data_IF_100165909965
#
_entry.id   IF_100165909965
#
_cell.length_a   1.000
_cell.length_b   1.000
_cell.length_c   1.000
_cell.angle_alpha   90.00
_cell.angle_beta   90.00
_cell.angle_gamma   90.00
#
_symmetry.space_group_name_H-M   'P 1'
#
loop_
_entity.id
_entity.type
_entity.pdbx_description
1 polymer ?
#
# COMPACT_ATOMS: atom_id res chain seq x y z
N UNK A 1 33.26 7.07 -5.95
CA UNK A 1 32.57 5.73 -6.72
C UNK A 1 32.19 5.81 -7.74
N UNK A 2 32.81 4.57 -8.82
CA UNK A 2 32.27 4.53 -10.42
C UNK A 2 30.43 3.88 -10.34
N UNK A 3 30.48 3.95 -11.27
CA UNK A 3 28.61 3.05 -11.18
C UNK A 3 28.73 2.02 -11.70
N UNK A 4 28.58 0.70 -10.91
CA UNK A 4 28.57 -0.90 -11.42
C UNK A 4 28.14 -1.03 -12.45
N UNK A 5 27.54 -0.72 -13.34
CA UNK A 5 26.67 -1.27 -14.40
C UNK A 5 27.41 -0.48 -15.69
N UNK A 6 28.17 0.67 -15.84
CA UNK A 6 28.45 1.30 -16.73
C UNK A 6 29.67 2.19 -16.50
N UNK A 7 30.88 1.96 -15.40
CA UNK A 7 31.80 2.53 -14.55
C UNK A 7 32.14 4.06 -14.90
N UNK A 8 31.04 4.56 -15.18
CA UNK A 8 30.36 6.27 -14.86
C UNK A 8 30.44 7.05 -13.33
N UNK A 9 30.49 8.36 -13.54
CA UNK A 9 30.58 8.51 -11.89
C UNK A 9 29.32 8.24 -11.40
N UNK A 10 29.28 7.49 -10.10
CA UNK A 10 28.07 7.15 -9.31
C UNK A 10 27.40 8.03 -8.20
N UNK A 11 26.05 8.49 -8.23
CA UNK A 11 25.80 9.42 -7.31
C UNK A 11 24.64 8.75 -7.21
N UNK A 12 24.03 7.68 -7.22
CA UNK A 12 23.22 6.72 -5.76
C UNK A 12 24.57 5.69 -5.24
N UNK A 13 24.39 5.65 -3.74
CA UNK A 13 24.97 4.41 -3.26
C UNK A 13 23.81 3.59 -2.45
N UNK A 14 23.86 2.41 -2.71
CA UNK A 14 23.08 1.17 -2.21
C UNK A 14 23.92 0.35 -1.56
N UNK A 15 24.15 0.88 0.14
CA UNK A 15 24.83 -0.46 1.26
C UNK A 15 24.22 -1.43 1.17
N UNK A 16 23.18 -1.91 1.16
CA UNK A 16 22.86 -3.13 0.92
C UNK A 16 23.04 -3.87 -0.28
N UNK A 17 23.39 -3.35 -0.82
CA UNK A 17 23.47 -3.76 -2.39
C UNK A 17 24.97 -4.28 -2.93
N UNK A 18 25.96 -2.91 -1.44
CA UNK A 18 27.52 -3.02 -1.84
C UNK A 18 27.53 -2.66 -3.30
N UNK A 19 26.85 -1.50 -3.83
CA UNK A 19 27.33 -0.65 -5.03
C UNK A 19 26.68 0.34 -4.94
N UNK A 20 26.99 0.56 -6.37
CA UNK A 20 26.18 2.24 -6.46
C UNK A 20 26.23 2.63 -7.79
N UNK A 21 25.37 3.51 -8.32
CA UNK A 21 25.24 3.88 -10.03
C UNK A 21 24.91 5.10 -10.05
N UNK A 22 25.03 5.49 -11.33
CA UNK A 22 24.64 6.83 -12.21
C UNK A 22 23.13 7.09 -12.15
N UNK A 23 22.47 8.36 -12.08
CA UNK A 23 21.47 8.06 -12.19
C UNK A 23 20.54 7.69 -13.29
N UNK A 24 20.84 6.97 -14.31
CA UNK A 24 20.47 6.69 -15.64
C UNK A 24 19.91 4.97 -15.29
N UNK A 25 21.44 4.12 -14.69
CA UNK A 25 22.06 3.22 -14.23
C UNK A 25 20.60 2.45 -12.96
N UNK A 26 20.43 3.64 -11.78
CA UNK A 26 20.00 3.51 -10.68
C UNK A 26 18.24 3.63 -10.98
N UNK A 27 17.47 4.32 -12.33
CA UNK A 27 16.36 4.07 -13.00
C UNK A 27 16.19 3.26 -13.52
N UNK A 28 17.15 2.34 -14.08
CA UNK A 28 16.81 1.08 -14.71
C UNK A 28 17.11 -0.19 -13.95
N UNK A 29 17.89 0.28 -12.65
CA UNK A 29 18.04 -1.15 -11.50
C UNK A 29 16.57 -1.51 -10.83
N UNK A 30 16.13 0.00 -10.65
CA UNK A 30 14.90 -0.02 -9.67
C UNK A 30 13.67 -0.42 -10.68
N UNK A 31 13.49 -0.60 -11.44
CA UNK A 31 12.54 -0.74 -12.53
C UNK A 31 12.66 -1.99 -12.65
N UNK A 32 14.13 -2.72 -13.21
CA UNK A 32 14.19 -4.40 -13.13
C UNK A 32 13.87 -4.93 -11.77
N UNK A 33 14.33 -4.41 -10.24
CA UNK A 33 14.07 -4.97 -9.40
C UNK A 33 12.62 -5.00 -9.29
N UNK A 34 11.65 -4.56 -9.39
CA UNK A 34 10.15 -3.55 -9.57
C UNK A 34 9.27 -5.12 -10.59
N UNK A 35 10.07 -5.27 -11.76
CA UNK A 35 9.91 -6.45 -12.44
C UNK A 35 10.04 -7.98 -11.92
N UNK A 36 11.44 -8.28 -11.36
CA UNK A 36 12.02 -8.96 -11.18
C UNK A 36 10.99 -9.66 -9.96
N UNK A 37 10.52 -8.77 -9.16
CA UNK A 37 9.59 -9.06 -7.72
C UNK A 37 8.28 -9.43 -8.31
N UNK A 38 7.81 -8.91 -9.58
CA UNK A 38 6.08 -9.81 -10.07
C UNK A 38 6.46 -10.53 -11.24
N UNK A 39 7.62 -10.73 -11.59
CA UNK A 39 8.05 -12.36 -12.13
C UNK A 39 8.18 -13.80 -11.11
N UNK A 40 8.68 -13.13 -9.88
CA UNK A 40 9.49 -14.24 -8.52
C UNK A 40 7.75 -14.15 -8.30
N UNK A 41 7.18 -13.57 -7.65
CA UNK A 41 5.82 -13.66 -7.35
C UNK A 41 4.97 -14.20 -8.16
N UNK A 42 5.00 -14.24 -9.13
CA UNK A 42 3.83 -14.29 -10.59
C UNK A 42 2.73 -13.51 -10.11
N UNK A 43 2.76 -12.19 -9.60
CA UNK A 43 1.90 -11.39 -9.41
C UNK A 43 0.92 -11.09 -10.55
N UNK A 44 1.40 -11.03 -11.50
CA UNK A 44 0.28 -10.68 -12.31
C UNK A 44 1.28 -10.32 -14.05
N UNK A 45 0.31 -10.29 -15.19
CA UNK A 45 0.99 -10.21 -16.21
C UNK A 45 0.87 -9.15 -17.36
N UNK A 46 0.92 -8.93 -17.97
CA UNK A 46 0.73 -7.86 -19.09
C UNK A 46 -0.49 -7.56 -19.64
N UNK A 47 -1.13 -8.90 -19.79
CA UNK A 47 -2.82 -8.73 -20.15
C UNK A 47 -3.74 -8.49 -19.42
N UNK A 48 -3.46 -8.52 -18.31
CA UNK A 48 -3.74 -7.98 -16.92
C UNK A 48 -4.16 -6.80 -17.06
N UNK A 49 -5.88 -6.11 -16.95
CA UNK A 49 -5.56 -5.11 -16.46
C UNK A 49 -5.15 -4.42 -14.38
N UNK A 50 -4.29 -3.86 -14.52
CA UNK A 50 -3.94 -3.21 -13.16
C UNK A 50 -4.60 -2.13 -12.64
N UNK A 51 -5.02 -2.17 -11.15
CA UNK A 51 -5.23 -0.89 -10.35
C UNK A 51 -4.56 -0.42 -9.55
N UNK A 52 -3.83 0.55 -9.71
CA UNK A 52 -2.76 1.38 -8.98
C UNK A 52 -3.53 2.13 -7.96
N UNK A 53 -3.08 1.63 -6.46
CA UNK A 53 -3.94 2.10 -5.64
C UNK A 53 -2.58 3.50 -5.54
N UNK A 54 -3.01 4.60 -5.92
CA UNK A 54 -2.60 6.10 -5.98
C UNK A 54 -2.69 7.09 -4.19
N UNK A 55 -1.59 6.92 -3.81
CA UNK A 55 -1.86 8.31 -2.37
C UNK A 55 -1.47 9.52 -2.92
N UNK A 56 -1.25 9.68 -4.05
CA UNK A 56 -0.19 11.44 -4.46
C UNK A 56 1.00 10.89 -3.41
N UNK A 57 1.85 10.10 -2.74
CA UNK A 57 2.92 10.08 -2.23
C UNK A 57 3.77 8.91 -2.65
N UNK A 58 5.24 9.85 -2.76
CA UNK A 58 6.60 8.63 -3.47
C UNK A 58 6.30 7.47 -3.95
N UNK A 59 5.89 6.53 -2.90
CA UNK A 59 6.06 5.08 -3.27
C UNK A 59 4.92 4.99 -4.38
N UNK A 60 3.86 5.19 -4.13
CA UNK A 60 2.44 4.76 -5.03
C UNK A 60 2.74 5.29 -6.45
N UNK A 61 2.72 6.80 -6.55
CA UNK A 61 3.73 7.25 -7.77
C UNK A 61 4.91 6.64 -8.44
N UNK A 62 5.92 6.63 -8.11
CA UNK A 62 7.09 5.59 -8.29
C UNK A 62 6.43 3.89 -9.10
N UNK A 63 5.85 3.30 -8.02
CA UNK A 63 4.96 2.61 -8.20
C UNK A 63 4.48 2.09 -9.91
N UNK A 64 3.37 3.47 -9.73
CA UNK A 64 2.61 4.19 -10.63
C UNK A 64 3.34 4.10 -12.31
N UNK A 65 4.36 4.84 -12.13
CA UNK A 65 5.44 5.37 -13.18
C UNK A 65 6.48 4.14 -13.85
N UNK A 66 6.94 3.19 -12.79
CA UNK A 66 7.08 1.93 -13.08
C UNK A 66 6.74 1.17 -13.69
N UNK A 67 5.50 0.67 -13.69
CA UNK A 67 4.84 0.12 -14.03
C UNK A 67 3.68 0.66 -15.70
N UNK A 68 3.90 2.01 -15.68
CA UNK A 68 3.79 2.30 -16.89
C UNK A 68 4.95 1.88 -17.96
N UNK A 69 6.25 2.60 -17.48
CA UNK A 69 7.47 2.52 -18.24
C UNK A 69 7.55 0.90 -18.76
N UNK A 70 7.42 0.13 -17.54
CA UNK A 70 7.53 -1.62 -17.98
C UNK A 70 6.71 -2.14 -18.63
N UNK A 71 5.42 -1.11 -19.13
CA UNK A 71 4.18 -1.08 -20.10
C UNK A 71 3.61 -2.12 -19.70
N UNK A 72 3.39 -2.11 -18.62
CA UNK A 72 1.55 -2.71 -18.15
C UNK A 72 0.69 -1.85 -18.01
N UNK A 73 -0.67 -2.56 -18.39
CA UNK A 73 -1.87 -1.75 -18.55
C UNK A 73 -2.42 -0.82 -17.27
N UNK A 74 -2.29 -0.22 -16.67
CA UNK A 74 -2.78 0.41 -15.68
C UNK A 74 -3.99 1.94 -15.71
N UNK A 75 -4.24 1.51 -14.62
CA UNK A 75 -5.29 2.70 -13.90
C UNK A 75 -4.91 3.37 -12.43
N UNK A 76 -5.33 4.25 -12.80
CA UNK A 76 -4.82 4.94 -11.49
C UNK A 76 -5.94 5.12 -10.41
N UNK A 77 -6.18 4.84 -9.20
CA UNK A 77 -7.23 5.09 -8.18
C UNK A 77 -6.74 5.72 -6.79
N UNK A 78 -7.17 7.38 -6.94
CA UNK A 78 -7.22 7.93 -6.20
C UNK A 78 -8.71 7.60 -4.75
N UNK A 79 -8.18 7.62 -3.98
CA UNK A 79 -9.00 7.52 -2.59
C UNK A 79 -9.34 8.67 -2.15
N UNK A 80 -9.63 9.93 -2.08
CA UNK A 80 -9.51 11.38 -1.13
C UNK A 80 -10.42 10.69 0.15
N UNK A 81 -10.03 10.60 1.78
CA UNK A 81 -10.11 10.46 3.17
C UNK A 81 -10.98 11.43 3.56
N UNK A 82 -11.08 12.71 3.23
CA UNK A 82 -11.24 14.09 3.56
C UNK A 82 -10.67 14.84 4.90
N UNK A 83 -9.21 14.52 5.02
CA UNK A 83 -8.46 14.75 5.68
C UNK A 83 -8.10 16.17 5.75
N UNK A 84 -8.91 16.89 5.69
CA UNK A 84 -8.66 18.28 5.26
C UNK A 84 -7.63 18.95 4.06
N UNK A 85 -6.91 20.20 4.01
CA UNK A 85 -5.65 20.13 3.54
C UNK A 85 -4.69 19.60 2.77
N UNK A 86 -4.47 17.92 4.37
CA UNK A 86 -3.68 17.23 3.65
C UNK A 86 -4.13 16.24 2.33
N UNK A 87 -5.63 15.75 2.57
CA UNK A 87 -6.09 15.07 1.18
C UNK A 87 -6.42 15.78 -0.19
N UNK A 88 -6.34 17.26 0.21
CA UNK A 88 -6.57 18.13 -1.13
C UNK A 88 -5.39 18.25 -2.06
N UNK A 89 -4.03 18.45 -0.89
CA UNK A 89 -2.65 18.38 -1.52
C UNK A 89 -2.43 17.28 -1.83
N UNK A 90 -2.65 15.86 -1.61
CA UNK A 90 -2.04 14.50 -1.83
C UNK A 90 -3.39 14.49 -3.71
N UNK A 91 -4.93 14.97 -3.45
CA UNK A 91 -5.29 14.94 -4.46
C UNK A 91 -4.50 15.39 -5.63
N UNK A 92 -4.18 16.46 -5.65
CA UNK A 92 -3.37 17.15 -6.77
C UNK A 92 -2.31 16.89 -7.30
N UNK A 93 -1.49 16.29 -6.40
CA UNK A 93 -0.74 15.82 -6.68
C UNK A 93 -0.85 14.47 -7.51
N UNK A 94 -1.63 13.81 -6.92
CA UNK A 94 -2.33 12.36 -8.04
C UNK A 94 -2.51 12.71 -9.31
N UNK A 95 -3.41 13.79 -9.69
CA UNK A 95 -4.49 14.34 -10.59
C UNK A 95 -3.21 15.29 -11.90
N UNK A 96 -2.16 16.26 -10.97
CA UNK A 96 -1.30 16.46 -12.24
C UNK A 96 -0.01 15.52 -12.59
N UNK A 97 0.08 14.06 -12.13
CA UNK A 97 1.14 13.70 -12.03
C UNK A 97 0.16 12.47 -13.52
N UNK A 98 -1.11 12.25 -13.14
CA UNK A 98 -1.77 11.56 -14.42
C UNK A 98 -2.29 12.03 -15.61
N UNK A 99 -2.23 13.27 -15.32
CA UNK A 99 -2.53 14.37 -16.53
C UNK A 99 -1.06 14.95 -17.17
N UNK A 100 0.21 14.59 -16.74
CA UNK A 100 1.14 15.38 -17.17
C UNK A 100 1.57 14.06 -18.47
N UNK A 101 1.04 12.74 -17.79
CA UNK A 101 1.20 11.23 -18.58
C UNK A 101 0.42 11.02 -19.19
N UNK A 102 -0.97 11.15 -19.54
CA UNK A 102 -2.35 11.00 -20.63
C UNK A 102 -2.14 9.88 -19.71
N UNK A 103 -2.70 9.36 -18.55
CA UNK A 103 -2.73 8.17 -17.64
C UNK A 103 -4.23 8.28 -17.65
N UNK A 104 -5.31 7.13 -17.41
CA UNK A 104 -6.41 7.01 -16.30
C UNK A 104 -6.45 7.32 -15.23
N UNK A 105 -7.05 7.93 -14.49
CA UNK A 105 -6.94 8.29 -12.99
C UNK A 105 -8.39 8.29 -12.35
N UNK A 106 -9.08 7.47 -11.73
CA UNK A 106 -10.58 7.27 -10.94
C UNK A 106 -10.34 7.69 -9.25
N UNK A 107 -11.16 8.77 -9.38
CA UNK A 107 -10.73 9.26 -8.19
C UNK A 107 -12.67 8.91 -7.56
N UNK A 108 -12.10 8.50 -5.78
CA UNK A 108 -13.25 8.40 -5.23
C UNK A 108 -13.22 9.61 -3.91
N UNK A 109 -14.17 9.87 -2.86
CA UNK A 109 -14.04 10.74 -1.68
C UNK A 109 -14.71 9.93 -0.99
N UNK A 110 -14.68 9.70 0.17
CA UNK A 110 -15.33 9.17 1.70
C UNK A 110 -16.59 9.82 1.69
N UNK A 111 -16.48 10.93 1.46
CA UNK A 111 -17.85 12.41 1.79
C UNK A 111 -18.51 11.75 0.51
N UNK A 112 -18.27 11.66 -0.56
CA UNK A 112 -19.33 11.71 -1.69
C UNK A 112 -19.86 10.23 -1.90
N UNK A 113 -18.98 8.95 -1.51
CA UNK A 113 -19.70 7.42 -1.67
C UNK A 113 -20.36 7.42 -0.11
N UNK A 114 -21.22 6.02 -0.56
CA UNK A 114 -22.63 5.96 -0.17
C UNK A 114 -23.74 6.04 1.10
N UNK A 115 -22.00 6.49 1.85
CA UNK A 115 -22.47 6.56 3.49
C UNK A 115 -22.10 7.92 3.84
N UNK A 116 -20.93 8.51 3.13
CA UNK A 116 -20.88 9.63 3.67
C UNK A 116 -19.72 10.27 4.73
N UNK A 117 -18.87 9.54 5.03
CA UNK A 117 -18.18 9.32 6.05
C UNK A 117 -16.83 9.78 5.81
N UNK A 118 -16.48 10.42 6.08
CA UNK A 118 -14.72 11.06 6.00
C UNK A 118 -13.84 10.46 7.74
N UNK A 119 -12.55 9.96 7.33
CA UNK A 119 -11.65 9.96 8.31
C UNK A 119 -12.23 10.27 9.89
N UNK A 120 -11.71 11.97 9.68
CA UNK A 120 -12.43 12.32 10.71
C UNK A 120 -13.33 12.12 12.02
N UNK A 121 -14.25 11.81 10.71
CA UNK A 121 -15.65 11.86 11.44
C UNK A 121 -16.06 10.36 12.12
N UNK A 122 -15.93 9.21 11.22
CA UNK A 122 -15.41 7.91 11.13
C UNK A 122 -14.57 7.77 12.76
N UNK A 123 -13.49 8.46 13.02
CA UNK A 123 -12.65 8.52 14.06
C UNK A 123 -13.41 9.09 15.02
N UNK A 124 -13.91 10.04 15.28
CA UNK A 124 -14.83 10.78 16.13
C UNK A 124 -15.49 9.67 16.59
N UNK A 125 -17.03 9.37 15.83
CA UNK A 125 -17.72 8.37 16.25
C UNK A 125 -17.63 7.38 17.14
N UNK A 126 -16.31 6.49 16.64
CA UNK A 126 -15.78 5.21 17.05
C UNK A 126 -15.38 5.38 18.56
N UNK A 127 -14.56 6.38 18.01
CA UNK A 127 -13.24 6.65 19.64
C UNK A 127 -11.87 5.81 19.41
N UNK A 128 -12.21 5.15 18.00
CA UNK A 128 -10.76 4.58 17.57
C UNK A 128 -9.62 5.56 16.81
N UNK A 129 -8.36 4.55 16.87
CA UNK A 129 -7.19 5.72 16.59
C UNK A 129 -8.23 5.64 14.89
N UNK A 130 -7.27 6.63 14.16
CA UNK A 130 -8.01 7.15 12.86
C UNK A 130 -7.41 6.15 12.27
N UNK A 131 -5.78 5.91 12.38
CA UNK A 131 -5.30 4.87 11.20
C UNK A 131 -6.19 3.57 11.18
N UNK A 132 -7.04 3.53 12.40
CA UNK A 132 -7.98 1.90 12.40
C UNK A 132 -8.83 1.88 11.13
N UNK A 133 -9.91 2.76 11.57
CA UNK A 133 -10.95 3.47 10.30
C UNK A 133 -10.15 3.25 9.13
N UNK A 134 -9.26 4.41 9.04
CA UNK A 134 -8.82 4.57 7.35
C UNK A 134 -8.67 3.37 6.79
N UNK A 135 -7.69 2.31 7.41
CA UNK A 135 -7.14 0.90 6.57
C UNK A 135 -8.50 -0.11 6.59
N UNK A 136 -10.01 0.31 6.94
CA UNK A 136 -10.82 -0.17 6.98
C UNK A 136 -11.54 0.33 5.44
N UNK A 137 -12.03 1.12 6.16
CA UNK A 137 -12.35 2.08 4.71
C UNK A 137 -11.52 1.64 3.14
N UNK A 138 -10.27 2.14 3.36
CA UNK A 138 -9.26 2.03 1.91
C UNK A 138 -9.24 0.18 1.62
N UNK A 139 -9.76 -0.05 2.49
CA UNK A 139 -9.79 -2.04 1.63
C UNK A 139 -10.83 -2.09 1.15
N UNK A 140 -11.87 -1.89 1.98
CA UNK A 140 -13.49 -1.97 1.46
C UNK A 140 -13.46 -1.43 -0.46
N UNK A 141 -12.93 0.36 0.00
CA UNK A 141 -13.54 0.72 -1.45
C UNK A 141 -12.54 0.44 -2.54
N UNK A 142 -11.35 0.22 -2.04
CA UNK A 142 -10.29 -0.55 -3.64
C UNK A 142 -10.99 -1.77 -3.62
N UNK A 143 -11.39 -2.75 -2.58
CA UNK A 143 -11.93 -4.58 -3.67
C UNK A 143 -13.14 -3.94 -4.04
N UNK A 144 -14.27 -2.81 -3.65
CA UNK A 144 -15.64 -2.25 -4.73
C UNK A 144 -14.67 -1.85 -6.19
N UNK A 145 -13.99 -0.80 -6.32
CA UNK A 145 -13.39 -0.47 -7.19
C UNK A 145 -12.68 -1.30 -8.12
N UNK A 146 -12.38 -2.08 -7.94
CA UNK A 146 -11.32 -3.13 -8.41
C UNK A 146 -12.06 -4.16 -8.90
N UNK A 147 -13.35 -4.61 -8.04
CA UNK A 147 -14.38 -5.28 -8.65
C UNK A 147 -15.40 -4.62 -9.85
N UNK A 148 -15.88 -3.84 -9.17
CA UNK A 148 -16.43 -2.73 -10.42
C UNK A 148 -15.71 -2.28 -11.83
N UNK A 149 -14.73 -1.99 -11.48
CA UNK A 149 -14.08 -1.47 -12.87
C UNK A 149 -13.37 -3.06 -13.84
N UNK A 150 -13.77 -4.12 -12.78
CA UNK A 150 -13.11 -5.24 -13.69
C UNK A 150 -11.80 -5.36 -13.67
N UNK A 151 -10.88 -5.04 -12.83
CA UNK A 151 -10.00 -5.03 -12.43
C UNK A 151 -8.94 -6.94 -11.71
N UNK A 152 -8.41 -7.44 -12.46
CA UNK A 152 -7.92 -8.85 -12.04
C UNK A 152 -6.72 -8.71 -10.83
N UNK A 153 -6.28 -7.04 -10.65
CA UNK A 153 -5.34 -7.10 -9.55
C UNK A 153 -5.12 -5.63 -9.74
N UNK A 154 -4.88 -5.66 -7.91
CA UNK A 154 -5.24 -4.52 -7.36
C UNK A 154 -3.47 -4.31 -6.42
N UNK A 155 -2.21 -3.43 -7.01
CA UNK A 155 -1.28 -2.73 -6.85
C UNK A 155 -1.70 -1.98 -5.82
N UNK A 156 -0.49 -2.35 -4.90
CA UNK A 156 -0.11 -0.65 -3.79
C UNK A 156 0.86 -0.42 -3.40
N UNK A 157 1.98 0.71 -3.29
CA UNK A 157 2.92 1.40 -2.69
C UNK A 157 3.94 0.11 -1.87
N UNK A 158 3.47 -0.14 -1.10
CA UNK A 158 3.80 -0.87 0.14
C UNK A 158 5.27 -1.05 -0.35
N UNK A 159 5.91 -0.92 0.38
CA UNK A 159 7.71 -0.98 -0.10
C UNK A 159 8.52 -2.09 1.56
N UNK A 160 9.78 -2.08 0.99
CA UNK A 160 10.26 -3.11 1.97
C UNK A 160 10.21 -2.42 3.48
N UNK A 161 10.53 -1.37 3.97
CA UNK A 161 10.65 -1.03 4.88
C UNK A 161 8.86 -1.04 5.94
N UNK A 162 7.71 -0.72 4.97
CA UNK A 162 6.44 -1.38 5.24
C UNK A 162 6.30 -2.77 5.71
N UNK A 163 6.56 -3.46 5.04
CA UNK A 163 6.76 -4.85 5.04
C UNK A 163 7.52 -5.02 6.59
N UNK A 164 9.03 -4.72 6.34
CA UNK A 164 9.95 -5.03 7.85
C UNK A 164 8.95 -4.66 8.95
N UNK A 165 8.20 -3.30 9.08
CA UNK A 165 8.01 -2.65 10.55
C UNK A 165 6.73 -3.25 10.40
N UNK A 166 6.03 -4.25 9.37
CA UNK A 166 4.52 -4.88 9.82
C UNK A 166 5.23 -5.92 10.18
N UNK A 167 6.09 -6.53 9.96
CA UNK A 167 6.49 -7.83 10.29
C UNK A 167 6.98 -8.21 11.50
N UNK A 168 8.04 -6.97 12.03
CA UNK A 168 8.38 -6.87 13.52
C UNK A 168 7.20 -6.66 14.95
N UNK A 169 6.61 -5.65 14.19
CA UNK A 169 5.11 -5.32 15.17
C UNK A 169 4.47 -7.03 15.23
N UNK A 170 4.24 -8.08 13.91
CA UNK A 170 3.25 -8.90 14.57
C UNK A 170 4.23 -9.91 14.90
N UNK A 171 5.40 -9.94 15.05
CA UNK A 171 6.16 -11.15 15.62
C UNK A 171 6.37 -10.58 17.48
N UNK A 172 7.05 -9.40 17.49
CA UNK A 172 7.12 -8.78 18.99
C UNK A 172 5.38 -9.43 19.76
N UNK A 173 4.56 -9.39 18.98
CA UNK A 173 2.68 -9.36 19.89
C UNK A 173 2.78 -11.01 19.25
N UNK A 174 3.35 -11.86 18.93
CA UNK A 174 3.02 -13.44 18.41
C UNK A 174 1.94 -12.90 17.39
N UNK A 175 1.06 -11.83 16.85
CA UNK A 175 0.43 -12.11 15.98
C UNK A 175 0.28 -12.92 14.55
N UNK A 176 -0.10 -14.37 15.13
CA UNK A 176 -0.06 -15.56 14.13
C UNK A 176 -0.76 -15.20 13.34
N UNK A 177 -1.99 -14.75 13.11
CA UNK A 177 -2.93 -14.89 11.70
C UNK A 177 -2.59 -13.89 10.98
N UNK A 178 -2.29 -13.14 10.85
CA UNK A 178 -1.09 -11.75 11.00
C UNK A 178 -0.03 -12.35 9.99
N UNK A 179 1.00 -13.01 10.45
CA UNK A 179 2.54 -13.45 9.75
C UNK A 179 1.23 -14.47 8.75
N UNK A 180 0.28 -15.34 8.97
CA UNK A 180 0.15 -16.17 8.35
C UNK A 180 -0.60 -14.89 6.84
N UNK A 181 -0.88 -14.31 6.96
CA UNK A 181 -1.61 -13.49 6.09
C UNK A 181 -0.60 -12.56 5.41
N UNK A 182 1.11 -12.39 5.78
CA UNK A 182 2.11 -11.46 5.14
C UNK A 182 2.61 -12.14 4.24
N UNK A 183 2.23 -11.64 2.88
CA UNK A 183 2.29 -12.05 1.58
C UNK A 183 2.45 -10.93 0.64
N UNK A 184 3.69 -10.72 0.08
CA UNK A 184 3.54 -9.70 -1.45
C UNK A 184 2.16 -9.94 -2.69
N UNK A 185 1.77 -11.37 -2.40
CA UNK A 185 0.59 -11.50 -3.59
C UNK A 185 0.02 -12.34 -2.29
N UNK A 186 -1.52 -11.62 -2.30
CA UNK A 186 -2.81 -12.30 -1.68
C UNK A 186 -3.61 -12.32 -2.63
N UNK A 187 -3.76 -14.30 -2.34
CA UNK A 187 -4.52 -14.84 -3.46
C UNK A 187 -6.36 -14.48 -3.27
N UNK A 188 -7.36 -13.97 -4.08
CA UNK A 188 -8.67 -14.04 -3.50
C UNK A 188 -9.04 -14.93 -2.95
N UNK A 189 -9.50 -14.96 -2.24
CA UNK A 189 -10.86 -16.22 -1.37
C UNK A 189 -12.17 -16.03 -1.37
N UNK A 190 -12.63 -15.03 -2.42
CA UNK A 190 -13.59 -15.18 -2.94
C UNK A 190 -13.90 -14.17 -4.10
N UNK A 191 -15.04 -14.81 -4.93
CA UNK A 191 -15.12 -13.91 -6.59
C UNK A 191 -15.01 -12.65 -6.66
N UNK A 192 -15.48 -12.38 -5.30
CA UNK A 192 -15.26 -10.91 -5.36
C UNK A 192 -14.54 -9.91 -4.87
N UNK A 193 -13.27 -10.82 -4.38
CA UNK A 193 -12.19 -10.01 -4.47
C UNK A 193 -11.10 -10.09 -5.70
N UNK A 194 -10.09 -9.36 -5.64
CA UNK A 194 -9.43 -9.27 -6.73
C UNK A 194 -7.98 -9.68 -6.06
N UNK A 195 -6.98 -10.19 -6.88
CA UNK A 195 -5.60 -10.53 -6.28
C UNK A 195 -4.87 -9.48 -6.26
N UNK A 196 -4.42 -8.87 -5.03
CA UNK A 196 -3.86 -7.85 -4.48
C UNK A 196 -1.75 -8.00 -3.87
N UNK A 197 -1.20 -6.91 -4.92
CA UNK A 197 -0.08 -7.39 -4.95
C UNK A 197 0.73 -6.12 -4.51
N UNK A 198 2.03 -6.09 -4.30
CA UNK A 198 3.12 -5.68 -3.52
C UNK A 198 4.39 -5.28 -4.68
N UNK A 199 4.22 -5.01 -5.29
CA UNK A 199 5.91 -4.91 -6.28
C UNK A 199 6.98 -4.00 -5.70
N UNK A 200 6.34 -3.27 -4.44
CA UNK A 200 8.03 -2.70 -4.29
C UNK A 200 7.97 -3.49 -3.03
N UNK A 201 7.66 -4.30 -2.46
CA UNK A 201 8.08 -5.38 -1.17
C UNK A 201 9.51 -5.32 -0.79
N UNK A 202 10.51 -5.56 -2.37
CA UNK A 202 11.86 -5.71 -2.10
C UNK A 202 12.72 -4.34 -2.36
N UNK A 203 12.17 -3.11 -2.36
CA UNK A 203 12.20 -1.82 -2.32
C UNK A 203 12.48 -1.27 -1.11
N UNK A 204 13.20 -0.57 -0.89
CA UNK A 204 13.60 0.58 0.24
C UNK A 204 12.66 1.70 0.25
N UNK A 205 12.40 2.01 1.09
CA UNK A 205 11.46 3.58 1.21
C UNK A 205 12.55 4.78 0.61
N UNK A 206 13.87 4.49 0.42
CA UNK A 206 15.31 5.18 0.17
C UNK A 206 15.47 5.04 -1.32
N UNK A 207 15.21 3.95 -1.71
CA UNK A 207 15.08 3.36 -3.24
C UNK A 207 14.16 4.23 -3.81
N UNK A 208 12.54 3.94 -3.60
CA UNK A 208 11.55 4.72 -4.15
C UNK A 208 11.59 5.89 -3.88
N UNK A 209 11.97 6.95 -2.97
CA UNK A 209 12.52 8.24 -2.99
C UNK A 209 12.98 8.64 -3.91
N UNK A 210 14.65 8.14 -4.12
CA UNK A 210 15.61 8.43 -4.82
C UNK A 210 15.05 8.07 -6.47
N UNK A 211 14.20 7.31 -7.12
CA UNK A 211 13.78 6.66 -8.02
C UNK A 211 12.53 8.16 -8.46
N UNK A 212 11.43 8.52 -7.42
CA UNK A 212 10.60 9.76 -7.74
C UNK A 212 11.80 11.02 -7.17
N UNK A 213 12.68 10.93 -7.23
CA UNK A 213 13.15 12.34 -7.56
C UNK A 213 14.03 12.26 -8.75
N UNK A 214 15.00 11.11 -9.02
CA UNK A 214 15.64 10.98 -10.32
C UNK A 214 14.62 11.52 -11.65
N UNK A 215 13.36 10.65 -11.49
CA UNK A 215 12.37 11.26 -12.47
C UNK A 215 11.25 12.03 -12.64
N UNK A 216 11.91 13.32 -11.65
CA UNK A 216 10.92 14.27 -11.23
C UNK A 216 9.42 14.33 -11.14
N UNK A 217 9.34 13.08 -10.42
CA UNK A 217 7.59 13.07 -9.95
C UNK A 217 7.73 13.65 -8.55
N UNK A 218 6.55 15.06 -9.03
CA UNK A 218 6.10 15.52 -7.62
C UNK A 218 5.55 14.84 -6.80
N UNK A 219 6.00 15.11 -5.53
CA UNK A 219 4.67 14.22 -4.77
C UNK A 219 4.13 14.83 -3.71
N UNK A 220 3.57 14.49 -2.54
CA UNK A 220 2.99 14.82 -0.93
C UNK A 220 4.43 14.54 -0.11
N UNK A 221 5.06 15.53 0.13
CA UNK A 221 6.00 15.45 1.17
C UNK A 221 5.46 15.23 2.73
N UNK A 222 4.68 15.76 2.83
CA UNK A 222 3.87 15.93 4.40
C UNK A 222 3.43 14.70 4.64
N UNK A 223 3.92 14.66 5.62
CA UNK A 223 3.37 13.37 6.48
C UNK A 223 1.26 13.82 6.83
N UNK A 224 0.72 12.14 6.63
CA UNK A 224 -0.77 12.16 7.36
C UNK A 224 -0.55 13.00 8.39
N UNK A 225 -1.60 13.99 9.20
CA UNK A 225 -1.60 13.86 10.64
C UNK A 225 -1.88 12.93 11.42
N UNK A 226 -2.58 12.45 10.66
CA UNK A 226 -3.06 10.75 11.39
C UNK A 226 -1.73 9.78 11.65
N UNK A 227 -1.15 10.05 11.01
CA UNK A 227 -0.13 9.49 11.61
C UNK A 227 1.22 9.77 12.55
N UNK A 228 0.95 10.57 13.06
CA UNK A 228 1.87 10.77 14.45
C UNK A 228 1.26 10.02 15.45
N UNK A 229 2.77 9.28 15.99
CA UNK A 229 2.40 8.37 16.93
C UNK A 229 2.05 7.09 16.61
N UNK A 230 1.68 6.89 15.16
CA UNK A 230 1.54 5.24 14.79
C UNK A 230 2.88 4.46 15.44
N UNK A 231 3.01 3.14 15.82
CA UNK A 231 3.65 2.43 16.20
C UNK A 231 4.55 2.01 14.78
N UNK A 232 3.98 1.81 13.78
CA UNK A 232 4.85 1.51 12.93
C UNK A 232 5.89 2.48 12.41
N UNK A 233 5.95 3.78 12.43
CA UNK A 233 6.92 4.78 12.69
C UNK A 233 7.82 4.82 13.36
N UNK A 234 7.59 3.97 14.98
CA UNK A 234 8.91 3.50 16.18
C UNK A 234 9.47 2.29 14.79
N UNK A 235 9.01 1.21 14.23
CA UNK A 235 9.19 -0.10 13.82
C UNK A 235 10.07 0.48 12.85
N UNK A 236 9.65 1.42 12.16
CA UNK A 236 11.02 2.07 10.78
C UNK A 236 11.89 2.52 11.15
N UNK A 237 12.34 3.22 12.21
CA UNK A 237 13.22 3.70 13.09
C UNK A 237 14.03 2.71 13.64
N UNK A 238 13.53 1.97 14.60
CA UNK A 238 14.60 0.59 15.07
C UNK A 238 15.10 -0.05 13.43
N UNK A 239 14.19 -0.58 12.73
CA UNK A 239 15.06 -0.87 11.29
C UNK A 239 15.91 -0.36 10.68
N UNK A 240 15.77 1.06 10.55
CA UNK A 240 16.43 1.58 10.22
C UNK A 240 18.14 1.90 10.52
N UNK A 241 17.99 1.97 12.31
CA UNK A 241 19.32 1.88 12.79
C UNK A 241 19.80 0.85 12.97
N UNK A 242 19.07 -0.61 12.39
CA UNK A 242 19.59 -1.62 12.28
C UNK A 242 20.46 -1.59 11.06
N UNK A 243 19.67 -1.31 10.05
CA UNK A 243 20.02 -1.48 8.41
C UNK A 243 21.30 -0.47 8.02
N UNK A 244 21.22 0.97 9.10
CA UNK A 244 22.80 1.25 8.62
C UNK A 244 23.96 0.85 9.74
N UNK A 245 23.60 -0.32 10.68
CA UNK A 245 24.88 -0.69 10.89
C UNK A 245 24.87 -2.02 10.06
N UNK A 246 23.90 -2.84 9.86
CA UNK A 246 23.85 -4.10 8.76
C UNK A 246 23.00 -3.68 7.69
N UNK A 247 23.88 -3.64 6.58
CA UNK A 247 23.26 -3.04 5.32
C UNK A 247 22.34 -4.46 4.57
N UNK A 248 21.48 -4.63 4.54
CA UNK A 248 20.43 -5.63 4.07
C UNK A 248 19.39 -6.62 5.22
N UNK A 249 19.55 -6.33 6.19
CA UNK A 249 19.23 -6.45 7.54
C UNK A 249 17.32 -6.29 7.24
N UNK A 250 17.06 -5.25 6.75
CA UNK A 250 15.07 -5.72 6.10
C UNK A 250 15.22 -6.57 5.64
N UNK A 251 15.92 -6.44 4.06
CA UNK A 251 15.96 -7.32 3.11
C UNK A 251 15.59 -8.96 3.32
N UNK A 252 17.11 -9.37 3.87
CA UNK A 252 16.94 -10.57 4.68
C UNK A 252 15.55 -10.87 5.83
N UNK A 253 15.53 -10.02 6.86
CA UNK A 253 14.26 -10.29 7.38
C UNK A 253 12.61 -10.69 6.74
N UNK A 254 12.84 -9.71 5.94
CA UNK A 254 11.43 -10.13 5.18
C UNK A 254 11.51 -11.42 4.16
N UNK A 255 12.57 -11.32 3.68
CA UNK A 255 12.92 -12.36 2.51
C UNK A 255 12.92 -13.52 3.23
N UNK A 256 14.01 -13.77 4.89
CA UNK A 256 13.85 -15.22 4.91
C UNK A 256 12.56 -15.42 5.90
N UNK A 257 11.94 -14.67 6.28
CA UNK A 257 10.66 -15.15 6.66
C UNK A 257 9.26 -15.45 5.61
N UNK A 258 9.33 -15.06 4.52
CA UNK A 258 8.51 -15.41 3.43
C UNK A 258 8.83 -16.79 2.96
N UNK A 259 10.64 -17.41 2.96
CA UNK A 259 10.89 -18.66 2.66
C UNK A 259 10.79 -19.63 3.55
N UNK A 260 11.56 -19.40 4.74
CA UNK A 260 11.35 -20.15 5.74
C UNK A 260 10.47 -20.13 6.53
N UNK A 261 9.83 -19.25 7.41
CA UNK A 261 9.31 -19.10 8.65
C UNK A 261 7.39 -18.87 7.58
N UNK A 262 6.95 -18.30 7.12
CA UNK A 262 5.96 -18.37 6.35
C UNK A 262 5.12 -19.10 6.50
N UNK A 263 5.91 -20.20 5.91
CA UNK A 263 4.93 -21.65 5.39
C UNK A 263 4.77 -22.68 6.59
N UNK A 264 5.27 -22.08 8.19
CA UNK A 264 5.67 -22.67 9.41
C UNK A 264 3.69 -21.99 9.92
N UNK A 265 3.67 -21.03 9.15
CA UNK A 265 1.85 -20.34 9.52
C UNK A 265 0.86 -20.60 8.55
N UNK A 266 1.07 -21.49 7.82
CA UNK A 266 0.03 -22.33 6.93
C UNK A 266 -0.94 -22.74 7.75
N UNK A 267 -2.01 -22.07 8.02
CA UNK A 267 -3.02 -23.15 8.85
C UNK A 267 -3.97 -23.48 8.04
N UNK A 268 -5.20 -24.11 8.38
CA UNK A 268 -6.37 -24.48 8.16
C UNK A 268 -7.09 -23.34 7.37
N UNK A 269 -7.57 -23.46 6.32
CA UNK A 269 -8.31 -22.57 5.45
C UNK A 269 -9.30 -21.69 5.91
N UNK A 270 -9.22 -20.36 6.04
CA UNK A 270 -10.39 -19.43 6.96
C UNK A 270 -11.79 -20.29 6.33
N UNK A 271 -12.33 -20.38 6.96
CA UNK A 271 -13.79 -20.43 6.55
C UNK A 271 -14.30 -19.82 5.37
N UNK A 272 -15.00 -20.30 3.89
CA UNK A 272 -15.29 -20.06 3.05
C UNK A 272 -16.03 -17.94 3.36
N UNK A 273 -15.70 -16.99 2.96
CA UNK A 273 -16.05 -15.89 3.39
C UNK A 273 -17.49 -16.14 2.64
N UNK A 274 -18.39 -15.50 3.37
CA UNK A 274 -19.97 -15.53 2.70
C UNK A 274 -20.24 -14.02 1.95
N UNK A 275 -21.05 -13.73 1.71
CA UNK A 275 -21.80 -12.08 1.57
C UNK A 275 -22.37 -11.26 2.41
N UNK A 276 -21.84 -9.92 2.64
CA UNK A 276 -21.97 -8.88 3.43
C UNK A 276 -23.68 -8.78 3.39
N UNK A 277 -24.72 -8.71 4.28
CA UNK A 277 -26.36 -8.70 3.80
C UNK A 277 -26.54 -6.94 3.82
N UNK A 278 -25.50 -6.43 3.88
CA UNK A 278 -25.61 -4.86 3.46
C UNK A 278 -24.98 -4.20 2.16
N UNK A 279 -24.05 -5.41 1.90
CA UNK A 279 -23.36 -3.74 0.96
C UNK A 279 -23.13 -5.30 -0.18
N UNK A 280 -22.88 -6.57 -0.08
CA UNK A 280 -22.80 -7.90 -0.87
C UNK A 280 -21.49 -7.79 -1.03
N UNK A 281 -20.31 -7.20 -0.70
CA UNK A 281 -19.01 -7.85 -0.27
C UNK A 281 -18.16 -8.83 0.56
N UNK A 282 -17.54 -9.36 0.39
CA UNK A 282 -17.06 -10.67 1.22
C UNK A 282 -16.98 -10.30 2.81
N UNK A 283 -18.04 -11.03 3.39
CA UNK A 283 -17.77 -11.08 4.72
C UNK A 283 -17.62 -11.85 5.18
N UNK A 284 -16.81 -12.18 6.93
CA UNK A 284 -16.91 -13.93 7.56
C UNK A 284 -17.55 -14.01 8.61
N UNK A 285 -18.43 -12.54 8.69
CA UNK A 285 -19.77 -12.15 9.45
C UNK A 285 -20.75 -12.17 8.47
N UNK A 286 -21.98 -11.63 9.17
CA UNK A 286 -23.29 -11.31 8.61
C UNK A 286 -23.23 -9.93 8.22
N UNK A 287 -22.28 -8.57 8.46
CA UNK A 287 -21.61 -7.56 8.36
C UNK A 287 -20.06 -7.74 7.90
N UNK A 288 -20.13 -7.32 6.81
CA UNK A 288 -18.26 -6.68 6.97
C UNK A 288 -18.26 -6.10 7.59
N UNK A 289 -16.59 -6.04 7.95
CA UNK A 289 -15.84 -4.87 8.74
C UNK A 289 -16.25 -3.65 8.46
N UNK A 290 -16.39 -3.26 7.29
CA UNK A 290 -16.68 -1.96 6.98
C UNK A 290 -18.36 -1.54 7.22
N UNK A 291 -19.30 -2.48 7.29
CA UNK A 291 -20.12 -2.43 7.46
C UNK A 291 -21.33 -2.12 9.26
N UNK A 292 -20.68 -3.16 9.42
CA UNK A 292 -20.42 -2.99 11.27
C UNK A 292 -19.59 -1.77 11.37
N UNK A 293 -18.64 -1.02 10.62
CA UNK A 293 -18.03 0.02 11.57
C UNK A 293 -18.86 1.32 11.06
N UNK A 294 -19.46 1.29 9.86
CA UNK A 294 -20.32 2.42 9.53
C UNK A 294 -21.92 2.24 10.46
N UNK A 295 -22.83 1.02 10.60
CA UNK A 295 -23.68 0.98 11.44
C UNK A 295 -23.21 1.18 13.23
N UNK A 296 -22.13 1.11 13.68
CA UNK A 296 -21.87 1.49 15.11
C UNK A 296 -21.57 3.52 14.83
N UNK A 297 -21.10 4.00 14.09
CA UNK A 297 -21.00 5.66 13.25
C UNK A 297 -22.31 6.08 13.57
N UNK A 298 -23.46 5.66 12.59
CA UNK A 298 -24.65 5.64 13.10
C UNK A 298 -25.85 5.73 13.94
N UNK A 299 -25.07 4.89 14.77
CA UNK A 299 -25.97 4.36 16.06
C UNK A 299 -25.44 5.25 16.89
N UNK A 300 -24.33 5.91 17.31
CA UNK A 300 -23.45 6.62 17.66
C UNK A 300 -23.90 8.25 17.72
N UNK A 301 -24.07 8.18 16.21
CA UNK A 301 -24.89 9.81 15.84
C UNK A 301 -26.12 9.97 15.93
N UNK A 302 -27.05 9.19 16.00
CA UNK A 302 -28.37 8.99 16.38
C UNK A 302 -28.83 9.44 17.98
N UNK A 303 -27.48 8.68 18.59
CA UNK A 303 -27.75 8.48 20.23
C UNK A 303 -27.00 10.26 20.44
N UNK A 304 -25.80 10.97 19.70
CA UNK A 304 -25.63 11.83 19.77
C UNK A 304 -26.65 13.52 19.89
N UNK A 305 -27.54 13.12 18.47
CA UNK A 305 -28.29 14.12 18.11
C UNK A 305 -29.48 13.68 19.37
N UNK A 306 -30.12 12.88 19.76
CA UNK A 306 -30.69 12.60 20.61
C UNK A 306 -30.67 13.32 21.91
N UNK A 307 -29.59 13.61 22.65
CA UNK A 307 -29.41 14.50 23.63
C UNK A 307 -28.49 15.60 23.36
N UNK A 308 -28.68 16.11 22.35
CA UNK A 308 -28.86 17.67 21.64
C UNK A 308 -30.08 18.51 22.06
#
# INVERSE_FOLDING_TARGET
MKCKRCAAKATVQLRSHNTAFCKECFVFFFQRNVERSIERERMFTREEPVLVAVSGGKDSLALWDTLVTLGYRTEGLYLGLGIGAYSAASQRKAEAYAAARDLPLRIMRLEEEGDGLAIPEAAFFTRRQPCAACGTFKRHHFDRAALDGGFAVLATGHNLDDEAARLLGNVLHWQLPYLAKQHPVLTPTHPKFVRKVRPLYRTSEYESATYAFLRGIDYVVEECPNSHGATQLVYKDLLNRLEETMPGSKLAFVSDFLRHAHPLFAGAPDSPAGECARCGMPAFAELCGYCRLVAEIERRRSQAVAHS
#
